data_IF_195649161617
#
_entry.id   IF_195649161617
#
_cell.length_a   1.000
_cell.length_b   1.000
_cell.length_c   1.000
_cell.angle_alpha   90.00
_cell.angle_beta   90.00
_cell.angle_gamma   90.00
#
_symmetry.space_group_name_H-M   'P 1'
#
loop_
_entity.id
_entity.type
_entity.pdbx_description
1 polymer ?
#
# COMPACT_ATOMS: atom_id res chain seq x y z
N UNK A 1 21.41 25.29 -5.63
CA UNK A 1 20.58 24.34 -5.35
C UNK A 1 21.63 23.11 -5.84
N UNK A 2 22.70 21.39 -4.77
CA UNK A 2 23.29 20.65 -5.58
C UNK A 2 21.60 19.71 -6.04
N UNK A 3 22.27 19.68 -7.03
CA UNK A 3 21.64 18.19 -7.53
C UNK A 3 22.35 16.96 -7.12
N UNK A 4 21.79 16.45 -5.92
CA UNK A 4 22.69 15.78 -4.98
C UNK A 4 21.71 14.26 -4.81
N UNK A 5 21.84 13.21 -5.17
CA UNK A 5 21.03 11.92 -4.54
C UNK A 5 21.61 11.93 -3.28
N UNK A 6 20.56 11.65 -2.76
CA UNK A 6 20.46 11.75 -1.07
C UNK A 6 20.58 10.00 -0.82
N UNK A 7 19.47 9.79 -1.65
CA UNK A 7 19.18 8.32 -0.93
C UNK A 7 17.96 7.23 -2.16
N UNK A 8 18.15 6.58 -2.90
CA UNK A 8 17.19 5.73 -3.41
C UNK A 8 16.42 4.16 -2.93
N UNK A 9 15.55 3.82 -3.24
CA UNK A 9 14.73 3.21 -2.68
C UNK A 9 13.76 2.54 -4.19
N UNK A 10 13.62 1.04 -3.73
CA UNK A 10 12.70 0.45 -4.42
C UNK A 10 11.48 -0.81 -3.81
N UNK A 11 10.24 -0.84 -3.80
CA UNK A 11 9.55 -1.85 -3.41
C UNK A 11 10.09 -3.00 -3.44
N UNK A 12 10.36 -3.70 -2.18
CA UNK A 12 10.83 -4.92 -1.69
C UNK A 12 10.68 -5.47 -0.46
N UNK A 13 10.26 -6.30 0.21
CA UNK A 13 10.44 -6.95 1.66
C UNK A 13 11.79 -7.02 2.00
N UNK A 14 11.67 -5.87 3.16
CA UNK A 14 12.95 -5.63 3.86
C UNK A 14 14.06 -6.73 4.54
N UNK A 15 14.87 -7.04 4.48
CA UNK A 15 16.13 -7.80 4.82
C UNK A 15 16.44 -7.52 6.72
N UNK A 16 16.09 -8.38 7.26
CA UNK A 16 17.06 -8.73 8.62
C UNK A 16 18.40 -7.81 9.02
N UNK A 17 18.34 -6.85 9.69
CA UNK A 17 19.57 -6.21 9.86
C UNK A 17 19.81 -5.03 8.82
N UNK A 18 18.78 -4.80 8.01
CA UNK A 18 18.57 -3.62 6.79
C UNK A 18 18.83 -3.94 5.37
N UNK A 19 18.37 -3.23 4.17
CA UNK A 19 18.66 -3.41 2.99
C UNK A 19 18.04 -4.38 2.50
N UNK A 20 18.03 -4.36 1.04
CA UNK A 20 17.11 -5.67 0.82
C UNK A 20 17.42 -6.72 0.33
N UNK A 21 16.45 -7.67 0.13
CA UNK A 21 17.07 -9.11 -0.74
C UNK A 21 17.35 -8.96 -2.12
N UNK A 22 18.39 -9.53 -2.38
CA UNK A 22 18.69 -9.68 -4.21
C UNK A 22 18.77 -11.27 -4.73
N UNK A 23 18.37 -11.36 -6.12
CA UNK A 23 18.90 -12.65 -6.46
C UNK A 23 19.87 -13.33 -6.38
N UNK A 24 19.95 -14.76 -5.25
CA UNK A 24 20.90 -15.46 -5.01
C UNK A 24 21.52 -15.24 -3.14
N UNK A 25 20.58 -13.71 -2.96
CA UNK A 25 21.09 -14.48 -1.64
C UNK A 25 20.54 -15.46 -0.43
N UNK A 26 21.72 -15.98 0.09
CA UNK A 26 20.45 -17.20 1.51
C UNK A 26 19.48 -16.59 2.06
N UNK A 27 18.95 -17.09 2.03
CA UNK A 27 17.45 -17.39 3.27
C UNK A 27 16.90 -15.92 2.47
N UNK A 28 16.66 -16.09 1.15
CA UNK A 28 15.94 -15.24 0.73
C UNK A 28 14.19 -15.33 1.10
N UNK A 29 13.53 -14.22 1.92
CA UNK A 29 12.54 -14.05 2.59
C UNK A 29 11.57 -13.53 1.58
N UNK A 30 11.34 -13.02 0.73
CA UNK A 30 10.52 -12.22 -0.67
C UNK A 30 9.45 -13.38 -0.37
N UNK A 31 8.14 -12.22 -0.96
CA UNK A 31 6.50 -13.24 -0.59
C UNK A 31 6.62 -14.11 -1.79
N UNK A 32 7.73 -14.13 -3.21
CA UNK A 32 7.51 -14.64 -3.84
C UNK A 32 8.30 -16.25 -3.96
N UNK A 33 9.14 -16.55 -2.56
CA UNK A 33 9.90 -17.82 -2.22
C UNK A 33 8.62 -18.22 -1.02
N UNK A 34 7.92 -17.38 -0.26
CA UNK A 34 6.92 -17.69 1.03
C UNK A 34 5.58 -18.39 0.48
N UNK A 35 5.42 -18.05 -0.67
CA UNK A 35 3.59 -18.53 -0.74
C UNK A 35 2.93 -17.09 -1.01
N UNK A 36 1.52 -17.18 -0.77
CA UNK A 36 0.64 -16.43 -0.62
C UNK A 36 1.11 -14.74 -0.26
N UNK A 37 0.66 -13.59 -0.55
CA UNK A 37 0.94 -12.83 -0.23
C UNK A 37 0.08 -12.37 1.18
N UNK A 38 0.81 -12.02 2.62
CA UNK A 38 -0.11 -11.63 3.83
C UNK A 38 -1.34 -11.12 3.58
N UNK A 39 -0.92 -9.67 2.73
CA UNK A 39 -2.02 -8.58 2.71
C UNK A 39 -3.32 -9.41 2.00
N UNK A 40 -3.06 -10.02 0.71
CA UNK A 40 -4.38 -11.15 1.08
C UNK A 40 -4.93 -12.06 1.38
N UNK A 41 -4.12 -12.84 2.24
CA UNK A 41 -4.56 -13.42 3.47
C UNK A 41 -5.25 -12.50 4.13
N UNK A 42 -5.01 -11.52 5.08
CA UNK A 42 -5.76 -10.89 5.73
C UNK A 42 -6.80 -10.12 5.05
N UNK A 43 -6.94 -9.70 4.08
CA UNK A 43 -8.13 -9.35 2.87
C UNK A 43 -9.25 -10.35 3.17
N UNK A 44 -8.49 -11.72 2.60
CA UNK A 44 -9.63 -13.21 3.15
C UNK A 44 -10.09 -13.14 4.77
N UNK A 45 -9.84 -13.39 5.29
CA UNK A 45 -9.95 -12.93 7.15
C UNK A 45 -10.95 -12.29 7.17
N UNK A 46 -10.48 -11.00 6.65
CA UNK A 46 -11.32 -9.77 7.52
C UNK A 46 -12.82 -10.21 6.59
N UNK A 47 -12.40 -10.65 5.69
CA UNK A 47 -14.08 -10.77 4.92
C UNK A 47 -14.59 -11.80 5.27
N UNK A 48 -13.78 -12.94 6.09
CA UNK A 48 -14.46 -14.33 6.49
C UNK A 48 -14.80 -13.75 8.05
N UNK A 49 -14.53 -13.11 8.71
CA UNK A 49 -14.72 -12.53 9.64
C UNK A 49 -16.07 -11.77 9.70
N UNK A 50 -16.17 -10.92 9.18
CA UNK A 50 -17.38 -10.16 8.89
C UNK A 50 -18.65 -10.91 8.76
N UNK A 51 -18.48 -11.89 7.27
CA UNK A 51 -19.45 -12.73 6.76
C UNK A 51 -19.84 -13.74 8.16
N UNK A 52 -19.32 -14.18 8.81
CA UNK A 52 -19.40 -14.92 10.10
C UNK A 52 -19.91 -13.94 11.24
N UNK A 53 -19.67 -12.83 11.63
CA UNK A 53 -20.64 -12.07 12.50
C UNK A 53 -22.27 -11.81 11.56
N UNK A 54 -22.19 -11.37 10.68
CA UNK A 54 -23.19 -11.67 10.04
C UNK A 54 -24.31 -12.41 9.82
N UNK A 55 -23.08 -13.54 9.71
CA UNK A 55 -24.26 -14.88 10.07
C UNK A 55 -24.92 -15.25 11.50
N UNK A 56 -23.87 -14.84 12.40
CA UNK A 56 -24.62 -15.46 13.64
C UNK A 56 -25.29 -14.11 14.66
N UNK A 57 -25.30 -13.47 13.64
CA UNK A 57 -26.50 -11.99 14.12
C UNK A 57 -27.72 -12.27 13.32
N UNK A 58 -27.64 -13.47 12.70
CA UNK A 58 -28.79 -13.57 11.71
C UNK A 58 -29.25 -12.27 10.66
N UNK A 59 -28.40 -11.75 9.99
CA UNK A 59 -28.17 -10.72 8.94
C UNK A 59 -28.34 -10.73 7.91
N UNK A 60 -27.67 -12.14 7.43
CA UNK A 60 -27.59 -12.92 5.48
C UNK A 60 -28.68 -13.00 5.86
N UNK A 61 -29.44 -13.28 4.33
CA UNK A 61 -30.63 -14.08 3.39
C UNK A 61 -30.28 -15.43 4.04
N UNK A 62 -31.48 -15.66 4.16
CA UNK A 62 -31.80 -17.68 4.36
C UNK A 62 -30.74 -18.58 3.84
N UNK A 63 -30.65 -18.16 2.87
CA UNK A 63 -30.20 -18.89 1.06
C UNK A 63 -28.62 -19.01 1.67
N UNK A 64 -28.25 -17.61 2.29
CA UNK A 64 -26.51 -18.07 3.11
C UNK A 64 -26.34 -18.38 4.17
N UNK A 65 -27.53 -18.29 5.23
CA UNK A 65 -27.50 -18.97 6.19
C UNK A 65 -27.12 -20.69 6.52
N UNK A 66 -27.35 -21.12 5.38
CA UNK A 66 -27.63 -22.67 5.50
C UNK A 66 -26.18 -23.00 4.75
N UNK A 67 -25.46 -22.02 3.54
CA UNK A 67 -24.37 -22.30 3.14
C UNK A 67 -23.32 -22.96 3.90
N UNK A 68 -22.43 -23.57 3.56
CA UNK A 68 -20.90 -24.04 3.64
C UNK A 68 -20.31 -22.77 4.06
N UNK A 69 -19.67 -22.43 5.44
CA UNK A 69 -19.05 -20.82 5.29
C UNK A 69 -18.01 -20.85 4.38
N UNK A 70 -17.09 -22.22 4.91
CA UNK A 70 -16.07 -21.85 3.15
C UNK A 70 -16.54 -21.79 2.27
N UNK A 71 -17.02 -22.28 1.65
CA UNK A 71 -17.83 -21.95 0.02
C UNK A 71 -18.70 -20.46 -0.21
N UNK A 72 -19.26 -20.49 0.98
CA UNK A 72 -19.71 -18.95 0.92
C UNK A 72 -18.89 -18.05 0.78
N UNK A 73 -17.28 -18.37 1.44
CA UNK A 73 -16.29 -16.72 1.48
C UNK A 73 -15.91 -17.01 0.30
N UNK A 74 -15.94 -18.26 -0.38
CA UNK A 74 -15.36 -18.70 -2.11
C UNK A 74 -15.70 -17.82 -2.99
N UNK A 75 -17.30 -18.29 -2.94
CA UNK A 75 -18.30 -17.60 -3.85
C UNK A 75 -18.10 -16.20 -4.16
N UNK A 76 -18.09 -15.53 -2.70
CA UNK A 76 -17.91 -13.87 -2.55
C UNK A 76 -16.52 -13.56 -3.08
N UNK A 77 -15.57 -14.01 -2.54
CA UNK A 77 -14.25 -13.16 -2.64
C UNK A 77 -14.12 -13.55 -4.28
N UNK A 78 -14.75 -14.76 -5.15
CA UNK A 78 -14.66 -14.80 -6.78
C UNK A 78 -15.55 -14.47 -7.48
N UNK A 79 -16.47 -13.35 -7.04
CA UNK A 79 -17.74 -12.93 -7.29
C UNK A 79 -16.96 -11.45 -8.35
N UNK A 80 -16.58 -11.76 -9.04
CA UNK A 80 -16.06 -10.00 -9.99
C UNK A 80 -17.14 -9.27 -11.10
N UNK A 81 -18.71 -9.48 -10.44
CA UNK A 81 -19.35 -8.19 -11.07
C UNK A 81 -18.86 -6.94 -10.59
N UNK A 82 -19.68 -5.92 -11.08
CA UNK A 82 -19.72 -4.45 -10.15
C UNK A 82 -19.96 -4.36 -8.83
N UNK A 83 -21.12 -5.11 -8.56
CA UNK A 83 -21.49 -5.11 -6.79
C UNK A 83 -20.42 -6.06 -6.35
N UNK A 84 -19.56 -6.88 -6.80
CA UNK A 84 -19.26 -7.63 -5.61
C UNK A 84 -18.28 -7.58 -4.82
N UNK A 85 -17.94 -8.48 -3.82
CA UNK A 85 -17.34 -7.91 -2.35
C UNK A 85 -16.16 -7.73 -3.05
N UNK A 86 -15.55 -8.71 -4.45
CA UNK A 86 -14.11 -8.46 -4.59
C UNK A 86 -13.55 -6.99 -5.06
N UNK A 87 -14.36 -6.04 -5.60
CA UNK A 87 -14.45 -5.10 -5.91
C UNK A 87 -14.52 -4.00 -4.60
N UNK A 88 -14.98 -4.13 -2.91
CA UNK A 88 -14.97 -3.20 -2.36
C UNK A 88 -13.97 -2.94 -1.83
N UNK A 89 -13.61 -1.32 -1.03
CA UNK A 89 -12.72 -0.74 -0.90
C UNK A 89 -11.93 -1.63 0.48
N UNK A 90 -12.37 -3.02 1.15
CA UNK A 90 -11.70 -4.11 2.13
C UNK A 90 -10.87 -4.55 1.32
N UNK A 91 -10.69 -4.95 -0.31
CA UNK A 91 -9.79 -5.78 -1.09
C UNK A 91 -9.05 -4.22 -1.49
N UNK A 92 -9.00 -3.22 -1.00
CA UNK A 92 -8.01 -1.95 -1.76
C UNK A 92 -7.26 -2.23 -0.40
N UNK A 93 -7.20 -2.70 0.42
CA UNK A 93 -6.60 -2.61 2.34
C UNK A 93 -4.95 -2.84 1.46
N UNK A 94 -4.04 -2.28 1.95
CA UNK A 94 -2.18 -2.66 1.76
C UNK A 94 -1.83 -2.24 2.98
N UNK A 95 -2.17 -1.93 4.02
CA UNK A 95 -1.45 -1.87 5.14
C UNK A 95 -0.57 -3.20 5.71
N UNK A 96 -1.07 -4.36 5.42
CA UNK A 96 -0.54 -5.76 5.74
C UNK A 96 0.41 -6.42 5.08
N UNK A 97 0.46 -5.57 3.93
CA UNK A 97 1.98 -6.13 3.09
C UNK A 97 3.00 -5.52 3.78
N UNK A 98 4.14 -6.71 3.20
CA UNK A 98 5.34 -6.91 4.34
C UNK A 98 6.41 -5.91 3.13
N UNK A 99 6.24 -5.87 1.77
CA UNK A 99 6.64 -4.83 1.09
C UNK A 99 7.07 -3.31 1.58
N UNK A 100 8.20 -3.02 1.90
CA UNK A 100 8.61 -1.49 1.95
C UNK A 100 8.37 -0.75 0.54
N UNK A 101 7.46 0.13 0.26
CA UNK A 101 6.91 0.79 -0.83
C UNK A 101 8.77 1.50 -1.15
N UNK A 102 8.78 1.80 -2.26
CA UNK A 102 9.89 2.90 -2.85
C UNK A 102 10.44 3.93 -2.35
N UNK A 103 9.14 4.96 -1.74
CA UNK A 103 9.24 5.75 -1.21
C UNK A 103 10.06 5.67 0.37
N UNK A 104 9.29 4.95 0.87
CA UNK A 104 9.60 4.68 2.20
C UNK A 104 10.75 3.83 2.45
N UNK A 105 11.35 3.10 1.60
CA UNK A 105 12.87 2.61 1.52
C UNK A 105 13.41 3.48 1.34
N UNK A 106 13.46 4.83 0.54
CA UNK A 106 14.30 5.53 0.71
C UNK A 106 14.43 6.53 1.71
N UNK A 107 13.58 6.45 2.02
CA UNK A 107 13.36 7.25 3.67
C UNK A 107 14.40 6.93 4.83
N UNK A 108 13.71 5.47 4.79
CA UNK A 108 14.79 4.72 5.65
C UNK A 108 16.12 4.49 5.24
N UNK A 109 16.43 4.13 4.20
CA UNK A 109 17.70 4.39 3.49
C UNK A 109 18.54 5.59 4.30
N UNK A 110 17.72 6.65 3.77
CA UNK A 110 18.52 8.13 4.16
C UNK A 110 18.82 7.71 5.81
N UNK A 111 17.79 7.23 6.40
CA UNK A 111 17.92 7.39 8.11
C UNK A 111 18.77 6.53 8.17
N UNK A 112 18.92 5.38 8.20
CA UNK A 112 19.96 4.09 8.36
C UNK A 112 21.47 4.84 7.76
N UNK A 113 21.78 5.94 6.78
CA UNK A 113 23.04 6.02 6.92
C UNK A 113 23.04 7.93 7.83
N UNK A 114 22.46 8.44 8.42
CA UNK A 114 21.96 9.42 8.89
C UNK A 114 22.32 10.43 8.24
N UNK A 115 21.45 10.77 6.86
CA UNK A 115 21.30 11.57 6.06
C UNK A 115 20.25 12.25 6.46
N UNK A 116 19.78 13.63 6.50
CA UNK A 116 19.29 14.48 6.08
C UNK A 116 18.07 14.30 4.30
N UNK A 117 16.86 14.34 5.17
CA UNK A 117 16.16 14.81 3.65
C UNK A 117 15.27 15.89 4.00
N UNK A 118 15.37 16.72 5.49
CA UNK A 118 14.65 17.40 5.07
C UNK A 118 14.65 18.64 4.05
N UNK A 119 13.51 19.64 3.85
CA UNK A 119 13.53 20.32 2.30
C UNK A 119 14.01 19.57 1.42
N UNK A 120 14.37 18.57 1.19
CA UNK A 120 14.52 17.82 -0.48
C UNK A 120 13.41 17.61 -1.16
N UNK A 121 13.59 17.12 -2.24
CA UNK A 121 12.60 16.56 -3.41
C UNK A 121 12.89 15.15 -3.26
N UNK A 122 11.37 14.56 -3.54
CA UNK A 122 11.29 13.03 -3.76
C UNK A 122 11.07 12.95 -5.26
N UNK A 123 11.07 12.22 -6.21
CA UNK A 123 10.95 11.62 -7.45
C UNK A 123 10.38 10.04 -7.29
N UNK A 124 9.23 10.05 -7.72
CA UNK A 124 8.96 8.62 -7.88
C UNK A 124 8.12 8.36 -9.07
N UNK A 125 7.71 7.29 -9.28
CA UNK A 125 6.95 6.95 -10.51
C UNK A 125 5.89 7.13 -10.38
N UNK A 126 5.12 6.48 -9.21
CA UNK A 126 3.74 6.58 -8.93
C UNK A 126 3.11 8.02 -7.87
N UNK A 127 2.21 8.58 -8.13
CA UNK A 127 1.85 9.33 -6.57
C UNK A 127 1.81 8.29 -5.55
N UNK A 128 2.18 9.09 -4.19
CA UNK A 128 2.79 7.79 -2.91
C UNK A 128 1.24 7.58 -2.75
N UNK A 129 1.30 6.35 -2.09
CA UNK A 129 0.12 6.06 -1.15
C UNK A 129 -0.26 6.59 0.02
N UNK A 130 -1.15 6.24 0.49
CA UNK A 130 -1.52 6.80 1.91
C UNK A 130 -0.72 6.16 3.39
N UNK A 131 -0.27 5.44 2.75
CA UNK A 131 0.87 4.77 3.68
C UNK A 131 2.40 5.59 3.50
N UNK A 132 3.09 5.72 2.71
CA UNK A 132 4.09 6.06 2.26
C UNK A 132 3.85 8.15 2.37
N UNK A 133 2.72 8.63 1.91
CA UNK A 133 2.20 10.23 2.25
C UNK A 133 3.30 10.82 3.96
N UNK A 134 2.13 9.71 4.61
CA UNK A 134 2.35 10.06 6.21
C UNK A 134 3.70 10.11 6.62
N UNK A 135 4.71 9.07 6.30
CA UNK A 135 6.00 9.28 6.11
C UNK A 135 6.86 10.52 5.85
N UNK A 136 6.09 10.83 3.83
CA UNK A 136 6.94 11.97 3.51
C UNK A 136 6.43 13.07 4.09
N UNK A 137 5.67 13.49 4.45
CA UNK A 137 5.28 14.65 5.74
C UNK A 137 6.27 14.35 6.52
N UNK A 138 6.14 13.28 7.43
CA UNK A 138 6.92 13.05 8.89
C UNK A 138 8.32 13.56 8.46
N UNK A 139 8.52 12.87 7.37
CA UNK A 139 10.58 13.61 7.03
C UNK A 139 11.23 14.56 6.91
N UNK A 140 9.91 15.91 6.55
CA UNK A 140 10.07 17.16 6.19
C UNK A 140 10.33 16.74 4.81
N UNK A 141 10.28 16.44 4.15
CA UNK A 141 10.64 16.10 2.05
C UNK A 141 9.45 17.28 1.82
N UNK A 142 9.57 18.43 1.35
CA UNK A 142 9.37 19.66 0.77
C UNK A 142 8.44 19.27 -0.78
N UNK A 143 8.88 18.54 -1.48
CA UNK A 143 8.34 18.43 -2.81
C UNK A 143 8.23 17.37 -3.34
N UNK A 144 7.10 16.48 -4.00
CA UNK A 144 7.01 15.16 -4.39
C UNK A 144 6.80 15.33 -5.94
N UNK A 145 7.40 14.74 -7.02
CA UNK A 145 7.45 14.73 -7.92
C UNK A 145 6.95 13.11 -8.76
N UNK A 146 5.94 12.89 -9.59
CA UNK A 146 5.29 11.11 -9.67
C UNK A 146 5.12 11.70 -11.48
N UNK A 147 5.21 10.76 -12.05
CA UNK A 147 4.91 10.75 -13.30
C UNK A 147 3.59 9.59 -13.31
N UNK A 148 2.85 8.75 -12.73
CA UNK A 148 1.60 8.28 -12.98
C UNK A 148 0.97 8.86 -11.59
N UNK A 149 -0.41 9.06 -12.12
CA UNK A 149 -1.56 9.68 -10.58
C UNK A 149 -2.10 8.10 -10.06
N UNK A 150 -2.28 8.08 -8.86
CA UNK A 150 -2.45 6.76 -8.22
C UNK A 150 -3.79 7.08 -7.16
N UNK A 151 -5.00 6.69 -8.46
CA UNK A 151 -6.80 6.98 -7.83
C UNK A 151 -6.83 6.79 -6.75
N UNK A 152 -6.12 5.68 -6.69
CA UNK A 152 -6.92 4.80 -4.92
C UNK A 152 -6.06 5.77 -3.82
N UNK A 153 -5.22 6.15 -3.82
CA UNK A 153 -4.22 7.10 -3.15
C UNK A 153 -5.39 8.11 -1.70
N UNK A 154 -5.18 7.86 -0.86
CA UNK A 154 -6.12 8.78 -0.23
C UNK A 154 -5.04 9.98 0.96
N UNK A 155 -3.86 10.01 0.16
CA UNK A 155 -2.96 10.20 0.66
C UNK A 155 -3.47 12.37 0.76
N UNK A 156 -4.16 13.02 -0.20
CA UNK A 156 -4.69 14.38 -0.46
C UNK A 156 -5.70 14.53 0.77
N UNK A 157 -6.59 13.26 0.56
CA UNK A 157 -7.67 13.21 1.50
C UNK A 157 -7.88 13.40 2.99
N UNK A 158 -6.61 12.20 3.69
CA UNK A 158 -5.42 12.19 4.23
C UNK A 158 -5.00 13.19 5.09
N UNK A 159 -4.25 13.78 4.77
CA UNK A 159 -3.38 15.34 4.95
C UNK A 159 -3.26 16.79 3.96
N UNK A 160 -4.76 16.64 4.05
CA UNK A 160 -5.51 18.08 2.83
C UNK A 160 -4.37 19.23 3.97
N UNK A 161 -4.11 19.42 5.25
CA UNK A 161 -3.05 20.31 5.94
C UNK A 161 -1.95 20.70 5.88
N UNK A 162 -1.12 19.64 4.79
CA UNK A 162 -0.20 19.23 4.66
C UNK A 162 0.23 19.15 3.15
N UNK A 163 -0.79 18.39 2.36
CA UNK A 163 -0.29 17.97 1.11
C UNK A 163 -1.34 18.91 -0.04
N UNK A 164 -0.42 19.90 -0.83
CA UNK A 164 -0.55 20.74 -2.09
C UNK A 164 -0.36 19.80 -3.37
N UNK A 165 -1.47 19.63 -4.29
CA UNK A 165 -1.37 19.82 -5.86
C UNK A 165 -0.82 20.87 -6.33
N UNK A 166 0.20 21.17 -6.95
CA UNK A 166 0.66 22.04 -8.18
C UNK A 166 -0.69 22.01 -9.19
N UNK A 167 -1.27 23.03 -9.45
CA UNK A 167 -2.43 23.42 -10.36
C UNK A 167 -1.80 22.95 -11.74
N UNK A 168 -1.25 22.00 -12.54
CA UNK A 168 -1.44 22.11 -14.13
C UNK A 168 -1.58 23.77 -13.97
N UNK A 169 -0.56 24.22 -14.82
CA UNK A 169 -0.37 25.86 -15.79
C UNK A 169 -1.41 24.96 -16.79
N UNK A 170 -3.46 25.64 -16.85
CA UNK A 170 -3.54 25.31 -18.35
C UNK A 170 -3.01 26.10 -19.11
N UNK A 171 -2.47 25.60 -20.49
CA UNK A 171 -1.87 26.22 -21.09
C UNK A 171 -2.91 26.93 -21.75
N UNK A 172 -2.69 28.33 -21.91
CA UNK A 172 -3.17 29.11 -22.84
C UNK A 172 -3.27 28.91 -23.86
N UNK A 173 -3.68 28.32 -24.82
CA UNK A 173 -3.93 28.32 -26.27
C UNK A 173 -4.29 29.93 -26.63
#
# INVERSE_FOLDING_TARGET
SSHRILSLGCNEVPKAGGGNYWEGDQNDARDMFKGDDPNVIRQREMVADLVLRLRNSSMLARKYQLKDIKKLIDDILSDESENGISKSQIMDTIEFGRVVHAEMNAITEAASKGVSISESSLYCTTFPCHICAKHIVASGIRRVVYIEPYPKSFAISLHSDSITLDKEKEDEK
#
